data_IF_878538070598
#
_entry.id   IF_878538070598
#
_cell.length_a   1.000
_cell.length_b   1.000
_cell.length_c   1.000
_cell.angle_alpha   90.00
_cell.angle_beta   90.00
_cell.angle_gamma   90.00
#
_symmetry.space_group_name_H-M   'P 1'
#
loop_
_entity.id
_entity.type
_entity.pdbx_description
1 polymer ?
#
# COMPACT_ATOMS: atom_id res chain seq x y z
N UNK A 1 -23.48 3.65 -5.39
CA UNK A 1 -22.74 3.08 -5.15
C UNK A 1 -21.57 3.43 -4.65
N UNK A 2 -20.94 3.74 -3.06
CA UNK A 2 -19.62 3.79 -3.09
C UNK A 2 -18.35 3.04 -4.00
N UNK A 3 -17.88 3.52 -3.96
CA UNK A 3 -16.74 2.93 -5.11
C UNK A 3 -15.66 2.11 -3.37
N UNK A 4 -15.65 1.04 -3.44
CA UNK A 4 -15.09 0.48 -2.41
C UNK A 4 -13.31 0.23 -3.03
N UNK A 5 -12.67 0.81 -1.53
CA UNK A 5 -11.34 1.87 -2.27
C UNK A 5 -10.48 1.22 -1.14
N UNK A 6 -9.21 0.95 -1.54
CA UNK A 6 -8.25 1.04 -0.64
C UNK A 6 -7.36 2.63 -0.65
N UNK A 7 -6.80 2.50 0.32
CA UNK A 7 -6.03 3.68 0.41
C UNK A 7 -4.29 3.55 0.91
N UNK A 8 -3.58 4.61 0.10
CA UNK A 8 -1.86 4.33 -0.05
C UNK A 8 -1.58 5.77 0.47
N UNK A 9 -0.47 5.51 1.50
CA UNK A 9 -0.07 6.88 1.76
C UNK A 9 1.71 6.66 2.25
N UNK A 10 2.23 7.98 2.62
CA UNK A 10 3.56 7.57 3.34
C UNK A 10 3.60 8.20 4.69
N UNK A 11 4.41 6.99 5.15
CA UNK A 11 4.89 7.27 6.50
C UNK A 11 5.81 8.55 6.70
N UNK A 12 5.51 9.79 7.30
CA UNK A 12 6.56 10.73 7.24
C UNK A 12 7.62 10.45 8.70
N UNK A 13 7.21 9.90 9.72
CA UNK A 13 8.07 9.79 11.15
C UNK A 13 7.71 8.47 11.35
N UNK A 14 8.37 7.20 10.76
CA UNK A 14 7.87 6.27 11.43
C UNK A 14 8.93 5.70 12.47
N UNK A 15 7.73 4.94 13.55
CA UNK A 15 8.16 4.39 14.59
C UNK A 15 7.81 3.61 14.78
N UNK A 16 8.68 2.20 15.22
CA UNK A 16 8.55 1.02 15.77
C UNK A 16 7.80 0.17 16.52
N UNK A 17 7.45 1.37 17.38
CA UNK A 17 6.23 1.00 19.21
C UNK A 17 5.05 1.47 18.55
N UNK A 18 4.58 2.20 17.60
CA UNK A 18 3.68 2.64 17.24
C UNK A 18 2.77 1.52 16.96
N UNK A 19 1.48 1.29 17.26
CA UNK A 19 0.09 1.10 16.93
C UNK A 19 -0.92 1.90 15.76
N UNK A 20 -0.79 1.55 14.67
CA UNK A 20 -1.80 1.96 13.43
C UNK A 20 -3.17 1.04 14.01
N UNK A 21 -4.38 1.88 14.16
CA UNK A 21 -5.55 1.55 14.46
C UNK A 21 -6.22 2.39 13.40
N UNK A 22 -5.96 4.20 13.83
CA UNK A 22 -6.94 4.56 13.11
C UNK A 22 -7.06 4.73 11.59
N UNK A 23 -8.07 4.66 10.90
CA UNK A 23 -7.82 4.92 9.63
C UNK A 23 -7.96 6.87 9.45
N UNK A 24 -7.14 7.12 8.99
CA UNK A 24 -6.49 8.25 9.19
C UNK A 24 -5.77 8.84 7.59
N UNK A 25 -6.29 8.72 6.61
CA UNK A 25 -5.63 8.72 5.31
C UNK A 25 -4.85 10.29 5.34
N UNK A 26 -5.88 11.30 5.92
CA UNK A 26 -5.51 12.41 4.88
C UNK A 26 -4.22 12.67 6.08
N UNK A 27 -3.48 12.16 7.27
CA UNK A 27 -2.13 12.40 7.65
C UNK A 27 -1.11 11.97 6.93
N UNK A 28 -1.22 10.75 6.13
CA UNK A 28 -0.37 9.62 5.19
C UNK A 28 -0.30 10.34 3.64
N UNK A 29 -1.28 11.73 3.62
CA UNK A 29 -1.61 11.90 2.26
C UNK A 29 -2.08 11.27 0.92
N UNK A 30 -3.02 10.08 1.65
CA UNK A 30 -3.01 8.74 0.41
C UNK A 30 -3.98 9.43 -0.72
N UNK A 31 -4.10 8.07 -1.69
CA UNK A 31 -4.24 8.57 -2.72
C UNK A 31 -5.14 6.89 -2.35
N UNK A 32 -6.47 7.00 -3.11
CA UNK A 32 -7.22 5.75 -3.24
C UNK A 32 -7.21 4.78 -4.66
N UNK A 33 -7.41 4.02 -4.71
CA UNK A 33 -7.58 2.75 -5.75
C UNK A 33 -8.23 1.71 -5.62
N UNK A 34 -9.13 1.39 -6.57
CA UNK A 34 -10.29 0.59 -6.46
C UNK A 34 -10.05 -0.88 -6.20
N UNK A 35 -11.12 -1.12 -5.44
CA UNK A 35 -10.27 -2.94 -4.60
C UNK A 35 -10.77 -3.94 -6.23
N UNK A 36 -11.36 -3.14 -7.07
CA UNK A 36 -11.38 -4.75 -8.53
C UNK A 36 -9.77 -4.15 -9.05
N UNK A 37 -9.29 -3.21 -9.09
CA UNK A 37 -7.93 -2.91 -9.47
C UNK A 37 -6.78 -4.17 -8.06
N UNK A 38 -6.84 -3.71 -6.77
CA UNK A 38 -6.12 -4.06 -6.15
C UNK A 38 -6.25 -5.41 -6.07
N UNK A 39 -7.42 -6.01 -6.09
CA UNK A 39 -7.96 -7.30 -6.11
C UNK A 39 -7.23 -8.38 -6.75
N UNK A 40 -7.19 -7.75 -8.16
CA UNK A 40 -6.77 -8.48 -9.06
C UNK A 40 -4.86 -8.53 -9.14
N UNK A 41 -4.04 -7.89 -8.18
CA UNK A 41 -2.72 -7.70 -7.85
C UNK A 41 -2.64 -9.05 -6.76
N UNK A 42 -3.29 -9.11 -5.70
CA UNK A 42 -3.46 -9.70 -4.60
C UNK A 42 -2.48 -11.20 -4.71
N UNK A 43 -2.65 -11.99 -5.62
CA UNK A 43 -2.10 -13.34 -6.04
C UNK A 43 -0.53 -12.42 -6.21
N UNK A 44 -0.28 -11.81 -6.43
CA UNK A 44 1.38 -10.95 -7.10
C UNK A 44 1.87 -10.42 -5.47
N UNK A 45 1.14 -9.92 -5.15
CA UNK A 45 1.47 -9.02 -3.75
C UNK A 45 1.32 -9.94 -2.57
N UNK A 46 1.50 -11.44 -2.62
CA UNK A 46 1.20 -12.57 -1.59
C UNK A 46 2.54 -12.99 -0.98
N UNK A 47 3.67 -12.62 -1.58
CA UNK A 47 5.22 -12.98 -0.99
C UNK A 47 5.27 -11.50 -0.63
N UNK A 48 4.84 -10.34 -1.04
CA UNK A 48 5.57 -9.17 -0.13
C UNK A 48 5.51 -9.25 1.08
N UNK A 49 6.75 -9.01 1.72
CA UNK A 49 6.68 -8.88 3.30
C UNK A 49 5.90 -7.55 4.22
N UNK A 50 5.54 -7.70 5.32
CA UNK A 50 4.40 -6.51 5.21
C UNK A 50 3.92 -6.84 6.53
N UNK A 51 3.55 -5.72 7.66
CA UNK A 51 3.04 -5.85 8.81
C UNK A 51 1.77 -5.23 8.73
N UNK A 52 1.22 -6.28 9.83
CA UNK A 52 -0.67 -5.59 10.30
C UNK A 52 -0.79 -5.20 10.75
N UNK A 53 -1.09 -3.63 11.12
CA UNK A 53 -0.80 -2.55 12.25
C UNK A 53 0.14 -2.36 13.19
N UNK A 54 1.09 -3.37 13.06
CA UNK A 54 1.94 -2.91 14.32
C UNK A 54 3.70 -4.32 13.67
N UNK A 55 4.52 -3.22 13.67
CA UNK A 55 6.01 -3.64 12.90
C UNK A 55 5.98 -5.32 13.85
N UNK A 56 5.82 -5.59 14.58
CA UNK A 56 5.58 -6.60 15.90
C UNK A 56 4.69 -7.99 15.03
N UNK A 57 3.87 -7.62 14.36
CA UNK A 57 2.78 -8.42 13.56
C UNK A 57 3.35 -8.82 11.73
N UNK A 58 4.70 -9.49 11.71
CA UNK A 58 4.61 -9.78 10.54
C UNK A 58 3.78 -10.31 9.85
N UNK A 59 3.74 -9.77 8.54
CA UNK A 59 2.69 -10.97 7.44
C UNK A 59 3.03 -10.63 6.40
N UNK A 60 2.09 -10.94 5.09
CA UNK A 60 2.55 -10.73 3.71
C UNK A 60 1.18 -10.62 3.01
N UNK A 61 1.93 -9.75 1.88
CA UNK A 61 0.46 -8.88 1.00
C UNK A 61 -0.45 -7.89 1.56
N UNK A 62 -1.47 -7.80 1.70
CA UNK A 62 -2.04 -6.74 2.10
C UNK A 62 -3.34 -7.21 2.79
N UNK A 63 -3.41 -6.30 3.90
CA UNK A 63 -4.87 -6.64 4.44
C UNK A 63 -6.50 -6.38 3.77
N UNK A 64 -7.25 -7.40 3.59
CA UNK A 64 -8.29 -7.05 3.07
C UNK A 64 -9.39 -6.02 3.59
N UNK A 65 -9.33 -6.18 4.90
CA UNK A 65 -9.43 -5.63 5.73
C UNK A 65 -8.91 -5.10 7.11
N UNK A 66 -8.33 -3.86 7.29
CA UNK A 66 -7.29 -3.30 8.11
C UNK A 66 -5.75 -2.61 7.57
N UNK A 67 -4.83 -2.33 8.71
CA UNK A 67 -4.45 -1.42 8.14
C UNK A 67 -2.91 -2.42 7.49
N UNK A 68 -2.36 -2.00 6.73
CA UNK A 68 -0.62 -2.87 6.15
C UNK A 68 0.13 -1.85 6.21
N UNK A 69 1.21 -2.16 6.87
CA UNK A 69 2.74 -1.15 6.86
C UNK A 69 3.63 -2.00 6.16
N UNK A 70 3.96 -1.18 4.85
CA UNK A 70 4.63 -1.75 3.61
C UNK A 70 6.16 -1.51 3.75
N UNK A 71 6.98 -2.20 4.33
CA UNK A 71 8.58 -1.38 4.41
C UNK A 71 9.14 -1.36 3.48
N UNK A 72 9.91 -0.25 3.46
CA UNK A 72 10.84 0.45 2.30
C UNK A 72 11.68 -1.42 1.47
N UNK A 73 11.94 -2.07 2.14
CA UNK A 73 12.77 -3.45 1.75
C UNK A 73 11.44 -4.01 0.78
N UNK A 74 10.12 -4.14 0.89
CA UNK A 74 9.02 -4.34 0.46
C UNK A 74 8.59 -3.18 -1.09
N UNK A 75 9.18 -2.28 -1.42
CA UNK A 75 8.61 -1.95 -2.38
C UNK A 75 9.01 -1.82 -3.55
N UNK A 76 10.32 -2.84 -4.24
CA UNK A 76 10.29 -2.90 -5.38
C UNK A 76 9.73 -4.19 -5.44
N UNK A 77 9.30 -5.16 -4.79
CA UNK A 77 7.94 -5.71 -5.16
C UNK A 77 6.87 -5.09 -5.22
N UNK A 78 6.67 -4.56 -4.69
CA UNK A 78 4.89 -3.84 -4.92
C UNK A 78 5.02 -2.82 -6.47
N UNK A 79 6.27 -2.31 -6.49
CA UNK A 79 6.14 -1.73 -7.93
C UNK A 79 6.44 -2.24 -9.04
N UNK A 80 6.84 -3.34 -8.75
CA UNK A 80 7.12 -4.24 -10.24
C UNK A 80 5.80 -5.00 -10.07
N UNK A 81 4.84 -5.21 -9.28
CA UNK A 81 3.26 -5.77 -9.79
C UNK A 81 2.86 -4.89 -9.77
N UNK A 82 2.38 -3.59 -9.40
CA UNK A 82 1.66 -2.55 -9.72
C UNK A 82 2.18 -2.35 -11.62
N UNK A 83 2.82 -1.78 -11.86
CA UNK A 83 3.46 -1.83 -13.40
C UNK A 83 3.56 -2.92 -14.38
N UNK A 84 3.58 -4.10 -13.76
CA UNK A 84 3.40 -5.47 -14.68
C UNK A 84 2.29 -5.48 -14.72
N UNK A 85 1.71 -4.75 -14.26
CA UNK A 85 -0.33 -5.29 -14.31
C UNK A 85 -0.67 -4.51 -15.59
N UNK A 86 -1.58 -5.66 -16.62
CA UNK A 86 -2.12 -5.36 -17.44
C UNK A 86 -2.91 -4.18 -17.97
N UNK A 87 -3.27 -3.89 -17.12
CA UNK A 87 -4.41 -2.62 -16.40
C UNK A 87 -3.18 -1.19 -16.40
N UNK A 88 -2.03 -1.18 -16.41
CA UNK A 88 -1.21 0.07 -15.66
C UNK A 88 -1.03 0.92 -16.64
N UNK A 89 -1.08 0.90 -18.10
CA UNK A 89 -0.92 2.24 -19.01
C UNK A 89 -2.19 2.46 -19.24
N UNK A 90 -3.50 2.09 -18.42
CA UNK A 90 -4.55 2.80 -18.93
C UNK A 90 -5.40 2.94 -17.63
N UNK A 91 -4.99 3.07 -16.75
CA UNK A 91 -5.46 3.10 -15.18
C UNK A 91 -4.48 4.43 -14.60
N UNK A 92 -5.39 5.31 -14.63
CA UNK A 92 -4.64 6.99 -13.68
C UNK A 92 -4.19 6.32 -12.06
N UNK A 93 -5.13 5.60 -11.47
CA UNK A 93 -5.18 5.21 -10.07
C UNK A 93 -3.69 4.29 -9.65
N UNK A 94 -3.46 3.47 -10.89
CA UNK A 94 -2.11 2.36 -10.84
C UNK A 94 -0.64 3.12 -11.24
N UNK A 95 -0.90 4.53 -11.96
CA UNK A 95 -0.01 5.21 -12.84
C UNK A 95 0.17 5.80 -10.63
N UNK A 96 -0.75 6.47 -10.52
CA UNK A 96 -0.64 7.69 -9.09
C UNK A 96 -0.07 6.60 -8.32
N UNK A 97 -0.48 5.21 -8.17
CA UNK A 97 0.20 4.06 -6.96
C UNK A 97 1.43 3.93 -7.51
N UNK A 98 2.13 4.03 -8.26
CA UNK A 98 3.13 3.55 -8.89
C UNK A 98 4.54 4.54 -8.57
N UNK A 99 3.47 6.13 -8.76
CA UNK A 99 4.06 7.31 -8.62
C UNK A 99 4.34 7.30 -7.53
N UNK A 100 3.62 7.04 -6.09
CA UNK A 100 3.75 6.77 -5.05
C UNK A 100 4.93 6.20 -4.19
N UNK A 101 4.80 5.42 -4.95
CA UNK A 101 5.62 4.06 -4.53
C UNK A 101 6.98 4.14 -4.72
N UNK A 102 7.20 5.44 -5.75
CA UNK A 102 9.38 5.89 -6.24
C UNK A 102 9.31 6.30 -5.34
N UNK A 103 8.32 7.32 -4.65
CA UNK A 103 8.24 8.44 -3.85
C UNK A 103 8.77 7.82 -2.83
N UNK A 104 8.25 7.16 -1.94
CA UNK A 104 8.62 6.28 -0.87
C UNK A 104 9.89 5.44 -1.23
N UNK A 105 10.55 4.80 -2.17
CA UNK A 105 11.50 4.51 -2.12
C UNK A 105 12.76 5.59 -2.19
N UNK A 106 12.50 6.15 -3.29
CA UNK A 106 13.36 7.44 -2.88
C UNK A 106 13.62 7.87 -1.78
N UNK A 107 12.63 8.33 -0.89
CA UNK A 107 12.92 8.86 0.41
C UNK A 107 12.77 7.70 1.69
N UNK A 108 13.32 6.33 1.35
CA UNK A 108 13.52 5.27 2.21
C UNK A 108 12.13 5.35 3.02
N UNK A 109 11.18 5.56 2.93
CA UNK A 109 10.19 5.48 3.65
C UNK A 109 9.03 4.61 4.03
N UNK A 110 8.49 4.71 4.79
CA UNK A 110 7.98 3.14 4.86
C UNK A 110 6.36 3.78 4.12
N UNK A 111 5.43 2.70 3.42
CA UNK A 111 3.89 3.01 2.73
C UNK A 111 2.94 2.71 4.61
N UNK A 112 1.93 3.09 4.50
CA UNK A 112 0.61 2.65 5.06
C UNK A 112 -0.61 2.13 3.88
N UNK A 113 -0.76 1.36 4.57
CA UNK A 113 -2.08 0.63 3.18
C UNK A 113 -3.73 0.63 4.19
N UNK A 114 -4.79 0.96 4.08
CA UNK A 114 -5.71 1.18 4.57
C UNK A 114 -6.72 -0.16 3.51
N UNK A 115 -7.31 -1.36 3.90
CA UNK A 115 -8.41 -1.66 3.24
C UNK A 115 -9.44 -1.67 3.40
N UNK A 116 -10.00 -2.26 2.89
CA UNK A 116 -11.94 -1.82 3.01
C UNK A 116 -12.27 -1.71 4.23
#
# INVERSE_FOLDING_TARGET
>A
MMACVHDFGIIDDFTSQKNYEDYTPEKYHCISVDDDIISSLNRNLSIMKTYFHTVKNQEYGLAYYGITIIPPESLAIFYETVTSSKFFKNSDELIELASKIEQATAEQKYMIHYGV
#
